data_IF_565831975795
#
_entry.id   IF_565831975795
#
_cell.length_a   1.000
_cell.length_b   1.000
_cell.length_c   1.000
_cell.angle_alpha   90.00
_cell.angle_beta   90.00
_cell.angle_gamma   90.00
#
_symmetry.space_group_name_H-M   'P 1'
#
loop_
_entity.id
_entity.type
_entity.pdbx_description
1 polymer ?
#
# COMPACT_ATOMS: atom_id res chain seq x y z
N UNK A 1 13.85 16.68 32.96
CA UNK A 1 13.10 16.99 32.07
C UNK A 1 11.63 16.32 32.62
N UNK A 2 10.64 16.79 32.58
CA UNK A 2 9.07 16.20 33.01
C UNK A 2 8.82 14.67 31.91
N UNK A 3 8.56 13.60 32.43
CA UNK A 3 8.14 12.69 32.38
C UNK A 3 6.97 11.90 33.30
N UNK A 4 6.42 12.79 34.08
CA UNK A 4 5.56 12.60 35.14
C UNK A 4 4.54 13.13 35.18
N UNK A 5 3.45 11.88 35.13
CA UNK A 5 1.44 12.23 35.07
C UNK A 5 1.17 12.48 33.12
N UNK A 6 1.27 11.48 32.45
CA UNK A 6 0.76 11.15 31.13
C UNK A 6 -0.28 10.01 32.07
N UNK A 7 -1.59 10.43 33.02
CA UNK A 7 -3.04 8.87 32.73
C UNK A 7 -3.19 8.79 31.17
N UNK A 8 -3.34 7.35 30.70
CA UNK A 8 -3.69 6.46 29.37
C UNK A 8 -4.87 6.94 29.24
N UNK A 9 -5.64 7.37 28.19
CA UNK A 9 -6.89 8.14 27.51
C UNK A 9 -7.68 6.42 27.82
N UNK A 10 -8.31 7.01 28.11
CA UNK A 10 -9.63 6.31 28.46
C UNK A 10 -10.36 5.79 27.42
N UNK A 11 -10.84 4.66 26.96
CA UNK A 11 -12.03 4.27 25.89
C UNK A 11 -12.39 5.19 25.66
N UNK A 12 -13.48 6.35 26.12
CA UNK A 12 -14.06 7.34 25.82
C UNK A 12 -13.41 8.90 25.58
N UNK A 13 -12.14 9.23 26.02
CA UNK A 13 -11.73 10.33 25.82
C UNK A 13 -10.90 9.64 24.21
N UNK A 14 -10.37 8.58 23.84
CA UNK A 14 -9.66 7.95 22.53
C UNK A 14 -11.56 8.17 21.92
N UNK A 15 -12.62 7.99 21.93
CA UNK A 15 -13.77 7.96 20.66
C UNK A 15 -13.93 9.61 20.52
N UNK A 16 -13.80 10.39 21.72
CA UNK A 16 -13.88 12.32 22.09
C UNK A 16 -12.47 12.00 20.97
N UNK A 17 -11.33 12.19 21.27
CA UNK A 17 -9.98 12.40 20.11
C UNK A 17 -10.67 12.21 19.26
N UNK A 18 -10.95 10.54 18.66
CA UNK A 18 -11.34 10.48 17.18
C UNK A 18 -12.25 11.03 16.72
N UNK A 19 -13.50 11.41 17.12
CA UNK A 19 -14.67 12.29 16.57
C UNK A 19 -14.18 13.78 16.49
N UNK A 20 -13.01 14.77 16.93
CA UNK A 20 -12.37 15.89 16.55
C UNK A 20 -10.93 15.48 15.49
N UNK A 21 -10.15 14.64 15.72
CA UNK A 21 -9.36 14.38 14.39
C UNK A 21 -10.48 13.56 13.30
N UNK A 22 -11.26 13.20 13.35
CA UNK A 22 -12.52 12.65 11.71
C UNK A 22 -12.63 14.09 11.41
N UNK A 23 -13.19 15.09 12.53
CA UNK A 23 -13.88 16.12 11.75
C UNK A 23 -12.94 17.25 11.32
N UNK A 24 -11.45 17.15 11.83
CA UNK A 24 -10.37 18.12 10.86
C UNK A 24 -10.04 17.34 9.75
N UNK A 25 -10.30 16.27 9.83
CA UNK A 25 -9.28 14.93 8.43
C UNK A 25 -10.39 15.36 7.46
N UNK A 26 -11.53 15.00 7.44
CA UNK A 26 -12.73 15.32 6.61
C UNK A 26 -12.62 16.25 5.96
N UNK A 27 -12.67 17.94 7.61
CA UNK A 27 -12.21 18.74 6.42
C UNK A 27 -11.34 19.46 5.43
N UNK A 28 -10.19 19.00 5.66
CA UNK A 28 -8.74 18.77 5.15
C UNK A 28 -9.25 17.77 3.70
N UNK A 29 -9.60 16.69 3.98
CA UNK A 29 -9.98 15.59 2.84
C UNK A 29 -10.78 16.84 1.64
N UNK A 30 -12.10 17.20 1.93
CA UNK A 30 -13.24 17.88 1.87
C UNK A 30 -12.48 19.08 0.47
N UNK A 31 -11.83 19.68 1.34
CA UNK A 31 -11.15 20.91 0.87
C UNK A 31 -9.82 20.43 -0.27
N UNK A 32 -9.35 19.53 -0.01
CA UNK A 32 -8.51 18.95 -0.91
C UNK A 32 -9.26 18.58 -2.72
N UNK A 33 -10.46 17.62 -1.98
CA UNK A 33 -11.59 17.44 -3.02
C UNK A 33 -11.80 18.15 -3.95
N UNK A 34 -12.58 19.19 -3.07
CA UNK A 34 -13.27 20.74 -4.34
C UNK A 34 -11.75 21.59 -5.22
N UNK A 35 -10.93 21.64 -3.97
CA UNK A 35 -9.40 22.15 -5.00
C UNK A 35 -9.03 21.57 -5.94
N UNK A 36 -8.63 20.32 -5.83
CA UNK A 36 -8.34 19.44 -6.88
C UNK A 36 -9.12 19.24 -7.78
N UNK A 37 -10.47 19.05 -7.98
CA UNK A 37 -11.59 18.89 -8.99
C UNK A 37 -11.63 20.34 -9.69
N UNK A 38 -11.81 21.47 -8.96
CA UNK A 38 -12.01 22.58 -9.57
C UNK A 38 -10.89 22.97 -10.55
N UNK A 39 -9.88 22.83 -9.80
CA UNK A 39 -8.44 23.39 -10.21
C UNK A 39 -7.77 21.71 -11.60
N UNK A 40 -8.33 20.73 -11.32
CA UNK A 40 -8.01 19.79 -12.36
C UNK A 40 -9.08 20.04 -13.55
N UNK A 41 -10.38 20.56 -12.84
CA UNK A 41 -11.21 20.34 -13.99
C UNK A 41 -10.86 21.58 -15.27
N UNK A 42 -10.80 22.66 -14.40
CA UNK A 42 -10.34 23.86 -15.48
C UNK A 42 -8.96 23.48 -16.33
N UNK A 43 -8.21 23.33 -15.47
CA UNK A 43 -7.07 22.56 -16.38
C UNK A 43 -6.92 21.70 -17.41
N UNK A 44 -8.08 21.07 -17.16
CA UNK A 44 -8.37 19.43 -17.92
C UNK A 44 -9.08 20.49 -19.06
N UNK A 45 -9.80 21.08 -18.94
CA UNK A 45 -11.15 21.70 -20.02
C UNK A 45 -10.25 22.86 -20.83
N UNK A 46 -9.21 23.18 -20.16
CA UNK A 46 -7.80 24.20 -21.16
C UNK A 46 -7.14 23.44 -21.74
N UNK A 47 -6.68 22.51 -21.26
CA UNK A 47 -6.01 21.93 -21.73
C UNK A 47 -6.30 21.18 -23.14
N UNK A 48 -7.77 20.46 -22.95
CA UNK A 48 -8.80 19.82 -23.51
C UNK A 48 -8.69 20.76 -24.68
N UNK A 49 -9.34 22.02 -24.31
CA UNK A 49 -9.58 22.74 -26.18
C UNK A 49 -8.75 23.38 -26.57
N UNK A 50 -7.47 23.60 -25.90
CA UNK A 50 -5.88 24.15 -26.32
C UNK A 50 -5.39 23.38 -27.70
N UNK A 51 -5.73 21.90 -26.81
CA UNK A 51 -5.44 21.10 -27.84
C UNK A 51 -6.08 20.58 -29.10
N UNK A 52 -7.26 20.66 -28.88
CA UNK A 52 -8.76 20.58 -29.95
C UNK A 52 -8.49 22.21 -31.19
N UNK A 53 -7.93 22.81 -30.21
CA UNK A 53 -7.93 24.38 -31.34
C UNK A 53 -6.38 23.47 -32.40
N UNK A 54 -5.52 23.59 -31.81
CA UNK A 54 -4.75 22.83 -32.76
C UNK A 54 -4.79 21.72 -33.69
N UNK A 55 -5.44 20.74 -33.54
CA UNK A 55 -5.82 19.91 -34.05
C UNK A 55 -6.87 19.96 -35.31
N UNK A 56 -7.66 21.09 -35.11
CA UNK A 56 -8.60 21.73 -35.98
C UNK A 56 -8.15 22.25 -36.86
N UNK A 57 -6.89 23.48 -36.47
CA UNK A 57 -6.23 24.52 -37.45
C UNK A 57 -5.10 23.26 -38.08
N UNK A 58 -4.52 22.74 -37.63
CA UNK A 58 -3.63 21.59 -38.81
C UNK A 58 -5.03 20.97 -39.56
N UNK A 59 -6.01 20.44 -39.46
CA UNK A 59 -6.66 19.87 -40.39
C UNK A 59 -7.25 21.00 -41.39
N UNK A 60 -7.72 22.19 -40.83
CA UNK A 60 -8.05 23.09 -41.97
C UNK A 60 -7.19 23.19 -43.63
N UNK A 61 -5.79 23.46 -42.49
CA UNK A 61 -4.74 24.02 -43.12
C UNK A 61 -4.18 22.57 -44.08
N UNK A 62 -4.81 21.66 -43.84
CA UNK A 62 -4.69 19.95 -44.12
C UNK A 62 -5.38 19.99 -45.76
N UNK A 63 -7.25 20.36 -45.12
CA UNK A 63 -7.62 20.30 -46.03
C UNK A 63 -7.46 21.44 -47.08
N UNK A 64 -7.36 22.24 -47.28
CA UNK A 64 -6.68 23.41 -47.82
C UNK A 64 -5.79 23.00 -48.97
N UNK A 65 -4.51 22.68 -48.17
CA UNK A 65 -3.47 21.98 -49.48
C UNK A 65 -3.76 20.98 -49.94
N UNK A 66 -4.69 20.36 -49.13
CA UNK A 66 -5.58 18.80 -50.08
C UNK A 66 -5.61 19.33 -51.34
N UNK A 67 -6.88 20.24 -51.07
CA UNK A 67 -7.70 20.79 -52.04
C UNK A 67 -6.78 21.32 -53.15
N UNK A 68 -5.76 21.84 -53.10
CA UNK A 68 -5.02 22.19 -54.24
C UNK A 68 -3.86 21.75 -54.85
N UNK A 69 -3.34 20.51 -54.14
CA UNK A 69 -3.20 19.28 -54.74
C UNK A 69 -4.17 17.98 -55.71
N UNK A 70 -5.59 18.18 -55.11
CA UNK A 70 -6.36 17.21 -55.90
C UNK A 70 -7.26 18.00 -56.69
N UNK A 71 -7.09 19.47 -57.17
CA UNK A 71 -7.85 20.25 -58.36
C UNK A 71 -9.43 20.22 -57.18
N UNK A 72 -9.80 19.95 -56.43
CA UNK A 72 -11.46 20.18 -56.05
C UNK A 72 -11.03 20.85 -54.92
N UNK A 73 -11.98 21.41 -54.11
CA UNK A 73 -12.27 22.00 -52.94
C UNK A 73 -12.96 21.00 -51.83
N UNK A 74 -11.90 20.38 -50.75
CA UNK A 74 -12.96 19.46 -49.81
C UNK A 74 -13.36 20.13 -48.64
N UNK A 75 -14.33 21.20 -48.84
CA UNK A 75 -15.38 22.01 -47.64
C UNK A 75 -15.60 21.03 -46.48
N UNK A 76 -14.94 20.70 -45.22
CA UNK A 76 -15.43 20.01 -44.40
C UNK A 76 -16.46 20.60 -43.39
N UNK A 77 -17.29 20.98 -43.48
CA UNK A 77 -18.00 21.80 -41.95
C UNK A 77 -17.99 21.26 -40.82
N UNK A 78 -17.18 22.17 -39.76
CA UNK A 78 -17.04 22.20 -38.44
C UNK A 78 -17.65 22.45 -37.84
N UNK A 79 -18.75 21.90 -36.81
CA UNK A 79 -20.29 23.03 -35.98
C UNK A 79 -19.35 22.64 -34.51
N UNK A 80 -20.25 23.50 -33.72
CA UNK A 80 -19.97 23.35 -32.04
C UNK A 80 -20.17 22.12 -31.53
N UNK A 81 -21.06 20.70 -31.71
CA UNK A 81 -20.97 19.70 -31.59
C UNK A 81 -19.66 18.86 -31.93
N UNK A 82 -19.15 19.21 -33.34
CA UNK A 82 -18.01 18.56 -33.34
C UNK A 82 -16.48 18.49 -32.41
N UNK A 83 -16.81 20.61 -32.58
CA UNK A 83 -15.36 20.87 -31.68
C UNK A 83 -15.30 20.41 -30.48
N UNK A 84 -16.70 19.89 -29.38
CA UNK A 84 -16.65 20.05 -28.06
C UNK A 84 -16.61 17.99 -28.28
N UNK A 85 -17.06 17.11 -29.48
CA UNK A 85 -16.68 15.81 -28.99
C UNK A 85 -14.69 15.96 -29.32
N UNK A 86 -14.64 16.63 -29.90
CA UNK A 86 -13.34 16.44 -30.37
C UNK A 86 -12.64 16.54 -29.24
N UNK A 87 -12.70 17.74 -28.11
CA UNK A 87 -12.34 17.82 -27.39
C UNK A 87 -12.26 17.07 -25.87
N UNK A 88 -13.47 16.10 -26.06
CA UNK A 88 -14.14 15.21 -25.50
C UNK A 88 -13.06 14.10 -25.50
N UNK A 89 -12.43 13.83 -26.73
CA UNK A 89 -11.77 12.96 -27.18
C UNK A 89 -10.44 12.92 -26.93
N UNK A 90 -9.82 14.37 -27.15
CA UNK A 90 -8.20 14.56 -26.33
C UNK A 90 -8.59 14.39 -25.20
N UNK A 91 -9.31 15.14 -24.24
CA UNK A 91 -9.75 14.32 -22.79
C UNK A 91 -9.33 13.30 -22.74
N UNK A 92 -10.21 12.29 -23.37
CA UNK A 92 -10.00 10.65 -23.04
C UNK A 92 -8.83 10.16 -23.49
N UNK A 93 -8.02 11.01 -24.47
CA UNK A 93 -7.20 9.91 -24.98
C UNK A 93 -6.15 10.63 -23.56
N UNK A 94 -5.95 11.53 -23.03
CA UNK A 94 -5.12 12.15 -21.65
C UNK A 94 -5.48 11.19 -20.95
N UNK A 95 -6.25 11.08 -20.49
CA UNK A 95 -6.77 9.77 -19.65
C UNK A 95 -6.30 8.46 -19.89
N UNK A 96 -6.45 8.06 -20.89
CA UNK A 96 -5.68 6.70 -21.90
C UNK A 96 -4.36 6.94 -21.56
N UNK A 97 -3.66 7.73 -22.12
CA UNK A 97 -1.93 8.52 -21.76
C UNK A 97 -1.79 8.32 -20.61
N UNK A 98 -2.38 8.72 -19.55
CA UNK A 98 -1.87 8.86 -18.44
C UNK A 98 -1.86 7.71 -17.54
N UNK A 99 -2.85 6.57 -18.03
CA UNK A 99 -2.95 5.00 -17.52
C UNK A 99 -2.03 4.26 -18.50
N UNK A 100 -1.61 4.46 -19.58
CA UNK A 100 -0.68 4.07 -19.64
C UNK A 100 0.84 4.26 -19.85
N UNK A 101 1.02 5.70 -19.75
CA UNK A 101 3.03 6.26 -19.70
C UNK A 101 3.43 5.66 -18.96
N UNK A 102 4.38 4.46 -19.24
CA UNK A 102 5.36 3.88 -18.25
C UNK A 102 5.99 5.30 -17.87
N UNK A 103 6.00 5.62 -16.45
CA UNK A 103 6.14 6.85 -15.70
C UNK A 103 7.98 6.90 -15.44
N UNK A 104 8.97 6.36 -15.72
CA UNK A 104 10.22 5.57 -16.08
C UNK A 104 10.84 6.74 -16.86
N UNK A 105 10.02 7.40 -17.87
CA UNK A 105 11.10 7.55 -19.17
C UNK A 105 11.12 9.18 -18.88
N UNK A 106 10.10 9.81 -18.16
CA UNK A 106 10.15 11.60 -18.53
C UNK A 106 10.44 12.25 -17.56
N UNK A 107 10.99 12.20 -16.51
CA UNK A 107 11.50 12.96 -15.05
C UNK A 107 12.52 12.97 -14.36
N UNK A 108 13.56 12.85 -15.04
CA UNK A 108 15.15 13.00 -14.00
C UNK A 108 15.23 14.54 -14.43
N UNK A 109 14.25 16.06 -14.06
CA UNK A 109 15.32 17.25 -14.33
C UNK A 109 16.35 17.67 -13.36
N UNK A 110 17.23 16.21 -12.70
CA UNK A 110 18.01 16.46 -11.54
C UNK A 110 19.19 16.19 -11.92
N UNK A 111 19.21 15.47 -13.02
CA UNK A 111 20.71 14.87 -13.29
C UNK A 111 20.76 15.35 -14.99
N UNK A 112 20.01 16.91 -15.31
CA UNK A 112 20.02 17.61 -16.75
C UNK A 112 21.55 18.43 -16.22
N UNK A 113 23.18 17.87 -16.22
CA UNK A 113 23.74 18.76 -16.53
C UNK A 113 24.13 19.52 -17.61
N UNK A 114 23.21 20.88 -17.36
CA UNK A 114 23.44 21.93 -18.77
C UNK A 114 24.57 22.30 -18.91
N UNK A 115 25.77 21.96 -18.42
CA UNK A 115 26.81 22.30 -19.10
C UNK A 115 27.54 21.52 -20.21
N UNK A 116 26.94 19.93 -20.29
CA UNK A 116 26.95 19.34 -21.21
C UNK A 116 26.22 18.86 -22.75
N UNK A 117 25.37 19.72 -22.48
CA UNK A 117 24.29 19.75 -23.75
C UNK A 117 24.57 20.43 -24.81
N UNK A 118 25.51 19.90 -25.56
CA UNK A 118 25.18 20.30 -27.14
C UNK A 118 24.84 19.18 -28.20
N UNK A 119 23.98 18.34 -27.30
CA UNK A 119 23.02 17.25 -28.02
C UNK A 119 22.02 18.43 -28.41
N UNK A 120 21.08 18.81 -29.19
CA UNK A 120 19.64 18.89 -29.38
C UNK A 120 18.76 18.23 -29.03
N UNK A 121 19.16 16.84 -29.59
CA UNK A 121 18.05 15.72 -28.99
C UNK A 121 18.01 15.42 -27.77
N UNK A 122 18.80 16.17 -26.76
CA UNK A 122 18.78 15.98 -25.29
C UNK A 122 17.49 16.80 -24.60
N UNK A 123 17.85 18.37 -25.39
CA UNK A 123 16.87 19.21 -25.03
C UNK A 123 15.99 19.06 -25.74
N UNK A 124 15.02 18.42 -26.72
CA UNK A 124 14.01 18.36 -27.48
C UNK A 124 13.26 17.47 -26.44
N UNK A 125 13.92 16.14 -26.16
CA UNK A 125 13.16 15.21 -25.20
C UNK A 125 13.05 15.67 -23.87
N UNK A 126 14.20 16.47 -22.97
CA UNK A 126 13.39 16.89 -21.75
C UNK A 126 12.28 18.12 -22.09
N UNK A 127 12.47 19.00 -22.98
CA UNK A 127 10.93 20.07 -23.50
C UNK A 127 10.00 19.14 -23.04
N UNK A 128 10.03 17.60 -24.05
CA UNK A 128 9.01 17.32 -24.30
C UNK A 128 8.12 16.30 -22.89
N UNK A 129 9.08 16.31 -22.04
CA UNK A 129 9.13 15.81 -20.56
C UNK A 129 8.46 17.02 -19.99
N UNK A 130 8.62 17.81 -20.22
CA UNK A 130 7.90 19.34 -18.98
C UNK A 130 6.55 19.42 -19.76
N UNK A 131 6.47 19.31 -21.35
CA UNK A 131 5.19 19.27 -21.88
C UNK A 131 3.80 17.97 -21.08
N UNK A 132 4.72 16.91 -21.34
CA UNK A 132 3.74 15.78 -20.52
C UNK A 132 3.27 16.22 -19.38
N UNK A 133 4.43 16.62 -18.61
CA UNK A 133 4.22 16.86 -17.21
C UNK A 133 2.78 17.81 -17.01
N UNK A 134 2.58 19.30 -17.95
CA UNK A 134 1.47 20.38 -17.97
C UNK A 134 0.57 19.26 -18.91
N UNK A 135 0.61 18.56 -19.31
CA UNK A 135 -0.45 18.02 -20.27
C UNK A 135 -1.00 17.07 -19.46
N UNK A 136 -0.13 16.19 -18.50
CA UNK A 136 -1.16 15.52 -17.68
C UNK A 136 -1.53 15.73 -16.28
N UNK A 137 -0.89 17.11 -16.38
CA UNK A 137 -1.57 17.96 -14.74
C UNK A 137 -3.35 17.77 -14.40
N UNK A 138 -4.00 17.84 -15.40
CA UNK A 138 -5.50 18.29 -14.80
C UNK A 138 -5.90 16.72 -14.66
N UNK A 139 -5.63 16.05 -15.37
CA UNK A 139 -6.49 14.44 -14.97
C UNK A 139 -5.58 14.23 -14.17
N UNK A 140 -4.41 14.30 -13.17
CA UNK A 140 -4.04 13.75 -12.00
C UNK A 140 -4.36 15.10 -10.89
N UNK A 141 -4.61 15.97 -11.08
CA UNK A 141 -5.13 17.05 -10.20
C UNK A 141 -6.66 16.16 -9.82
N UNK A 142 -7.84 16.19 -10.89
CA UNK A 142 -8.76 15.75 -11.04
C UNK A 142 -9.14 14.21 -10.06
N UNK A 143 -8.27 13.27 -10.61
CA UNK A 143 -8.49 11.87 -9.75
C UNK A 143 -7.45 11.79 -8.46
N UNK A 144 -6.90 13.66 -7.75
CA UNK A 144 -6.28 13.11 -6.61
C UNK A 144 -7.72 14.07 -5.89
N UNK A 145 -8.55 14.84 -6.37
CA UNK A 145 -9.79 15.23 -6.05
C UNK A 145 -10.54 14.04 -5.67
N UNK A 146 -10.98 13.62 -6.50
CA UNK A 146 -11.79 12.44 -6.49
C UNK A 146 -11.39 11.65 -5.03
N UNK A 147 -9.91 10.92 -5.46
CA UNK A 147 -9.33 9.98 -3.85
C UNK A 147 -9.63 10.82 -2.50
N UNK A 148 -9.46 12.46 -2.85
CA UNK A 148 -9.56 13.21 -1.49
C UNK A 148 -11.01 12.88 -1.31
N UNK A 149 -12.24 12.85 -2.03
CA UNK A 149 -13.32 13.37 -1.69
C UNK A 149 -14.04 11.89 -1.23
N UNK A 150 -13.42 10.12 -1.26
CA UNK A 150 -13.51 9.16 -1.03
C UNK A 150 -13.00 8.84 -0.16
N UNK A 151 -12.16 9.88 0.68
CA UNK A 151 -11.43 9.50 2.06
C UNK A 151 -12.43 10.77 2.49
N UNK A 152 -12.37 11.52 2.50
CA UNK A 152 -13.82 12.24 3.20
C UNK A 152 -14.96 11.75 3.49
N UNK A 153 -15.53 11.12 2.62
CA UNK A 153 -16.49 10.12 2.63
C UNK A 153 -16.31 9.25 3.88
N UNK A 154 -15.14 8.71 3.42
CA UNK A 154 -14.86 7.32 4.36
C UNK A 154 -14.71 8.17 6.49
N UNK A 155 -13.91 9.13 6.43
CA UNK A 155 -14.68 9.63 7.34
C UNK A 155 -15.92 10.27 8.36
N UNK A 156 -16.86 10.68 7.13
CA UNK A 156 -17.86 10.61 7.65
C UNK A 156 -18.71 9.14 8.23
N UNK A 157 -18.46 8.20 7.89
CA UNK A 157 -19.26 6.66 7.96
C UNK A 157 -19.04 6.47 8.73
N UNK A 158 -17.65 6.94 9.54
CA UNK A 158 -16.80 5.64 10.43
C UNK A 158 -17.23 5.69 11.86
N UNK A 159 -17.62 4.57 11.93
CA UNK A 159 -18.42 4.21 14.02
C UNK A 159 -17.43 4.48 14.95
N UNK A 160 -17.30 5.68 15.76
CA UNK A 160 -15.70 6.38 16.41
C UNK A 160 -16.01 5.31 17.57
N UNK A 161 -17.26 4.46 17.86
CA UNK A 161 -17.21 3.72 19.05
C UNK A 161 -16.34 2.58 19.01
N UNK A 162 -16.55 1.69 17.58
CA UNK A 162 -16.04 0.31 17.19
C UNK A 162 -14.35 0.88 17.05
N UNK A 163 -13.84 2.19 16.13
CA UNK A 163 -12.64 2.21 16.01
C UNK A 163 -12.40 2.76 17.38
N UNK A 164 -12.85 3.28 18.42
CA UNK A 164 -11.73 3.56 19.75
C UNK A 164 -11.90 2.41 20.36
N UNK A 165 -12.28 0.97 20.59
CA UNK A 165 -12.26 0.20 21.20
C UNK A 165 -11.04 -0.41 20.47
N UNK A 166 -10.86 -0.68 19.53
CA UNK A 166 -9.66 -1.43 18.91
C UNK A 166 -8.38 -0.42 19.22
N UNK A 167 -8.51 1.08 18.82
CA UNK A 167 -7.55 1.71 18.94
C UNK A 167 -6.98 1.66 20.49
N UNK A 168 -7.99 1.79 21.58
CA UNK A 168 -7.82 1.16 22.84
C UNK A 168 -6.99 -0.41 23.04
N UNK A 169 -7.58 -0.89 22.52
CA UNK A 169 -6.82 -2.58 22.95
C UNK A 169 -5.05 -2.29 21.92
N UNK A 170 -5.26 -1.30 21.07
CA UNK A 170 -4.05 -1.36 20.29
C UNK A 170 -3.18 -0.59 21.03
N UNK A 171 -3.64 0.62 21.83
CA UNK A 171 -3.20 1.20 22.72
C UNK A 171 -2.23 0.35 23.64
N UNK A 172 -2.58 -0.08 24.67
CA UNK A 172 -2.47 -1.32 25.77
C UNK A 172 -1.74 -2.03 25.25
N UNK A 173 -1.08 -2.48 24.20
CA UNK A 173 -0.48 -3.35 23.77
C UNK A 173 0.67 -2.50 22.72
N UNK A 174 1.92 -2.53 23.72
CA UNK A 174 3.44 -2.23 23.29
C UNK A 174 3.80 -2.84 21.98
N UNK A 175 3.66 -4.02 21.27
CA UNK A 175 4.04 -4.59 20.44
C UNK A 175 2.88 -4.74 19.46
N UNK A 176 2.98 -5.92 18.12
CA UNK A 176 2.00 -5.97 17.06
C UNK A 176 1.04 -7.11 18.38
N UNK A 177 -0.33 -6.54 17.71
CA UNK A 177 -1.41 -7.49 18.17
C UNK A 177 -1.89 -8.87 17.12
N UNK A 178 -1.94 -9.82 17.43
CA UNK A 178 -2.40 -10.62 16.20
C UNK A 178 -3.74 -10.42 16.15
N UNK A 179 -4.28 -10.52 15.00
CA UNK A 179 -5.63 -10.57 14.93
C UNK A 179 -6.98 -11.44 15.50
N UNK A 180 -6.30 -12.58 15.63
CA UNK A 180 -6.88 -13.86 17.08
C UNK A 180 -7.31 -13.33 18.16
N UNK A 181 -6.22 -12.61 18.76
CA UNK A 181 -6.01 -11.96 19.55
C UNK A 181 -6.98 -10.62 20.34
N UNK A 182 -7.06 -9.73 19.03
CA UNK A 182 -7.37 -8.36 19.06
C UNK A 182 -9.56 -8.96 18.91
N UNK A 183 -9.36 -10.30 18.33
CA UNK A 183 -10.94 -11.10 18.16
C UNK A 183 -11.21 -11.18 19.38
N UNK A 184 -10.39 -12.20 20.60
CA UNK A 184 -10.96 -12.61 21.60
C UNK A 184 -10.87 -11.15 22.17
N UNK A 185 -10.19 -10.13 22.75
CA UNK A 185 -10.35 -9.11 23.19
C UNK A 185 -11.41 -8.75 23.17
N UNK A 186 -11.89 -8.05 22.09
CA UNK A 186 -13.37 -7.50 21.21
C UNK A 186 -14.51 -8.63 20.97
N UNK A 187 -14.82 -9.34 22.08
CA UNK A 187 -16.39 -10.24 21.77
C UNK A 187 -17.58 -9.33 21.07
N UNK A 188 -18.15 -9.79 20.21
CA UNK A 188 -19.12 -9.36 19.43
C UNK A 188 -18.83 -8.40 18.43
N UNK A 189 -17.40 -7.56 18.06
CA UNK A 189 -17.10 -6.72 17.43
C UNK A 189 -16.91 -6.96 15.61
N UNK A 190 -17.70 -7.06 14.61
CA UNK A 190 -17.04 -7.17 13.45
C UNK A 190 -15.55 -6.17 13.40
N UNK A 191 -14.67 -6.74 13.79
CA UNK A 191 -12.90 -6.43 13.92
C UNK A 191 -12.79 -6.03 12.39
N UNK A 192 -12.82 -6.97 11.32
CA UNK A 192 -12.63 -6.60 9.53
C UNK A 192 -12.94 -5.22 9.48
N UNK A 193 -14.38 -5.00 9.76
CA UNK A 193 -14.90 -3.54 9.29
C UNK A 193 -14.70 -2.41 9.80
N UNK A 194 -14.45 -2.67 11.27
CA UNK A 194 -13.89 -1.71 12.48
C UNK A 194 -12.54 -1.37 11.93
N UNK A 195 -11.40 -2.06 11.82
CA UNK A 195 -9.81 -2.51 10.79
C UNK A 195 -9.82 -2.42 9.84
N UNK A 196 -10.84 -1.78 9.25
CA UNK A 196 -11.19 -1.44 7.66
C UNK A 196 -11.42 0.15 7.86
N UNK A 197 -11.85 0.18 8.15
CA UNK A 197 -12.44 1.74 8.50
C UNK A 197 -11.41 2.78 8.92
N UNK A 198 -10.71 2.49 10.36
CA UNK A 198 -9.21 2.55 11.33
C UNK A 198 -7.97 3.00 10.29
N UNK A 199 -7.99 1.87 8.62
CA UNK A 199 -7.02 2.37 7.96
C UNK A 199 -7.01 3.69 6.85
N UNK A 200 -8.38 4.38 7.37
CA UNK A 200 -8.38 5.93 6.86
C UNK A 200 -7.52 6.79 8.19
N UNK A 201 -7.37 6.10 9.47
CA UNK A 201 -6.51 6.90 10.35
C UNK A 201 -4.91 6.97 10.19
N UNK A 202 -4.60 7.42 9.48
CA UNK A 202 -2.88 7.65 9.47
C UNK A 202 -2.21 7.38 11.12
N UNK A 203 -1.26 6.14 11.10
CA UNK A 203 -0.83 5.68 12.57
C UNK A 203 -1.72 4.21 12.64
N UNK A 204 -2.65 3.69 11.88
CA UNK A 204 -2.88 2.27 12.15
C UNK A 204 -2.36 1.35 11.44
N UNK A 205 -1.41 0.16 11.43
CA UNK A 205 -0.94 -0.70 10.49
C UNK A 205 -1.19 -2.08 10.49
N UNK A 206 -1.54 -2.28 9.36
CA UNK A 206 -2.30 -3.72 9.15
C UNK A 206 -1.61 -4.27 8.54
N UNK A 207 -0.61 -5.32 9.48
CA UNK A 207 0.29 -6.31 8.91
C UNK A 207 0.12 -7.67 8.78
N UNK A 208 -0.06 -7.97 7.24
CA UNK A 208 -0.28 -9.41 6.54
C UNK A 208 0.43 -10.66 7.04
N UNK A 209 2.11 -10.35 7.67
CA UNK A 209 2.87 -11.56 7.82
C UNK A 209 2.15 -12.40 8.70
N UNK A 210 2.35 -13.89 9.01
CA UNK A 210 1.52 -14.49 9.71
C UNK A 210 2.66 -14.44 11.31
N UNK A 211 2.03 -14.62 12.11
CA UNK A 211 0.18 -14.20 12.13
C UNK A 211 -0.34 -12.86 12.02
N UNK A 212 -1.04 -12.50 11.34
CA UNK A 212 -1.68 -11.00 10.48
C UNK A 212 -2.36 -10.66 11.95
N UNK A 213 -2.10 -9.12 12.06
CA UNK A 213 -2.30 -8.46 13.18
C UNK A 213 -1.94 -6.61 12.78
N UNK A 214 -2.53 -6.02 14.00
CA UNK A 214 -2.45 -5.12 14.04
C UNK A 214 -1.34 -4.43 15.03
N UNK A 215 -0.77 -2.67 14.75
CA UNK A 215 -0.27 -2.25 15.50
C UNK A 215 -0.08 -0.82 15.42
N UNK A 216 0.05 -0.07 16.31
CA UNK A 216 0.38 1.91 16.00
C UNK A 216 1.37 1.89 15.84
N UNK A 217 1.42 2.87 15.01
CA UNK A 217 2.65 3.38 14.87
C UNK A 217 3.69 4.55 16.16
N UNK A 218 4.59 4.71 16.35
CA UNK A 218 5.59 5.43 16.66
C UNK A 218 4.39 7.27 17.64
N UNK A 219 4.38 7.92 16.38
CA UNK A 219 3.79 8.93 16.24
C UNK A 219 2.27 9.03 17.23
N UNK A 220 1.76 8.04 16.42
CA UNK A 220 0.25 7.68 17.07
C UNK A 220 -0.02 7.32 18.64
N UNK A 221 1.32 6.64 18.62
CA UNK A 221 0.99 6.08 20.20
C UNK A 221 1.73 7.28 21.18
N UNK A 222 2.48 8.32 20.62
CA UNK A 222 3.47 9.42 21.56
C UNK A 222 1.80 10.50 21.46
N UNK A 223 0.92 10.08 20.47
CA UNK A 223 -0.47 11.08 20.36
C UNK A 223 -1.49 10.65 21.34
N UNK A 224 -0.92 9.09 22.02
CA UNK A 224 -2.15 8.56 23.05
C UNK A 224 -1.46 8.90 23.88
N UNK A 225 -0.84 9.24 24.58
CA UNK A 225 0.36 9.11 26.05
C UNK A 225 1.11 7.83 26.04
N UNK A 226 1.63 7.63 27.33
CA UNK A 226 2.07 5.74 27.98
C UNK A 226 1.12 5.29 28.14
N UNK A 227 0.99 3.69 27.56
CA UNK A 227 0.00 3.14 27.76
C UNK A 227 0.09 2.76 29.76
N UNK A 228 -1.18 2.23 30.41
CA UNK A 228 -1.10 2.24 31.92
C UNK A 228 -0.64 0.77 31.68
N UNK A 229 0.89 0.86 32.36
CA UNK A 229 2.23 -0.47 33.15
C UNK A 229 1.84 -1.59 32.07
N UNK A 230 3.00 -0.96 31.33
CA UNK A 230 3.73 -2.14 30.85
C UNK A 230 5.04 -2.53 31.62
N UNK A 231 4.94 -1.47 32.93
CA UNK A 231 5.96 -1.66 33.90
C UNK A 231 5.11 -2.34 35.71
N UNK A 232 4.62 -3.37 35.14
CA UNK A 232 4.16 -4.19 35.74
C UNK A 232 4.20 -5.95 35.58
N UNK A 233 4.29 -6.10 34.50
CA UNK A 233 4.87 -7.80 33.99
C UNK A 233 6.67 -7.69 34.32
N UNK A 234 6.98 -8.74 35.60
CA UNK A 234 8.15 -8.50 35.51
C UNK A 234 9.38 -8.64 34.92
N UNK A 235 10.07 -7.97 34.34
CA UNK A 235 11.10 -8.26 33.85
C UNK A 235 11.64 -9.72 33.14
N UNK A 236 12.03 -10.07 32.07
CA UNK A 236 12.71 -11.51 31.38
C UNK A 236 13.45 -11.24 32.17
N UNK A 237 13.86 -12.34 33.13
CA UNK A 237 15.39 -12.75 33.45
C UNK A 237 16.64 -11.56 32.79
N UNK A 238 17.38 -11.53 33.72
CA UNK A 238 18.81 -10.39 32.96
C UNK A 238 19.03 -11.15 32.49
N UNK A 239 19.87 -10.57 31.49
CA UNK A 239 20.24 -10.50 30.28
C UNK A 239 21.69 -10.24 30.76
N UNK A 240 22.18 -11.09 31.77
CA UNK A 240 23.66 -11.26 31.97
C UNK A 240 24.38 -12.55 31.76
N UNK A 241 23.83 -13.42 30.40
CA UNK A 241 24.50 -13.84 29.90
C UNK A 241 24.42 -13.85 28.37
N UNK A 242 25.40 -12.94 27.89
CA UNK A 242 25.58 -13.24 26.22
C UNK A 242 25.06 -14.25 25.65
N UNK A 243 24.00 -14.24 24.91
CA UNK A 243 24.23 -15.40 23.94
C UNK A 243 25.24 -15.33 22.82
N UNK A 244 25.61 -16.06 22.18
CA UNK A 244 26.64 -15.36 21.09
C UNK A 244 26.31 -14.69 20.27
N UNK A 245 26.92 -13.60 20.04
CA UNK A 245 26.67 -12.33 18.91
C UNK A 245 26.26 -13.30 17.83
N UNK A 246 24.89 -13.26 17.19
CA UNK A 246 24.55 -14.40 15.91
C UNK A 246 25.18 -13.24 15.26
N UNK A 247 25.78 -13.78 14.22
CA UNK A 247 26.98 -13.16 13.12
C UNK A 247 26.23 -12.25 12.56
N UNK A 248 25.97 -11.12 12.18
CA UNK A 248 25.44 -10.22 11.47
C UNK A 248 25.73 -10.69 10.15
N UNK A 249 23.79 -11.10 9.74
CA UNK A 249 24.00 -11.77 8.16
C UNK A 249 25.46 -10.79 7.42
N UNK A 250 26.02 -11.08 6.22
CA UNK A 250 26.96 -10.34 5.65
C UNK A 250 26.18 -9.20 5.19
N UNK A 251 26.41 -8.24 5.48
CA UNK A 251 26.43 -6.99 4.76
C UNK A 251 26.26 -7.29 3.08
N UNK A 252 24.72 -6.90 2.68
CA UNK A 252 24.76 -7.06 1.37
C UNK A 252 25.48 -5.85 0.90
N UNK A 253 26.33 -5.99 -0.53
CA UNK A 253 27.17 -4.70 -0.98
C UNK A 253 26.05 -3.42 -0.32
N UNK A 254 27.70 -2.51 0.51
CA UNK A 254 27.19 -1.22 0.12
C UNK A 254 27.18 -0.53 -1.08
N UNK A 255 26.30 0.04 -1.35
CA UNK A 255 25.91 0.83 -2.41
C UNK A 255 24.99 1.35 -3.09
N UNK A 256 23.73 0.35 -3.39
CA UNK A 256 22.61 0.28 -4.12
C UNK A 256 21.48 1.34 -3.48
N UNK A 257 21.13 2.00 -4.29
CA UNK A 257 20.36 3.49 -3.95
C UNK A 257 19.43 2.93 -3.62
N UNK A 258 18.46 3.30 -2.52
CA UNK A 258 17.56 2.93 -2.39
C UNK A 258 16.10 2.70 -3.31
N UNK A 259 15.23 1.57 -3.59
CA UNK A 259 14.83 1.65 -4.58
C UNK A 259 13.77 2.73 -4.52
N UNK A 260 13.52 3.05 -5.63
CA UNK A 260 12.65 4.67 -5.78
C UNK A 260 11.18 4.00 -6.27
N UNK A 261 10.04 3.95 -5.43
CA UNK A 261 8.79 3.62 -5.71
C UNK A 261 7.97 4.75 -6.17
N UNK A 262 7.18 4.81 -6.94
CA UNK A 262 6.39 5.89 -7.38
C UNK A 262 4.74 5.68 -6.88
N UNK A 263 4.04 5.73 -6.18
CA UNK A 263 2.54 6.14 -6.01
C UNK A 263 2.17 6.24 -7.18
N UNK A 264 1.17 4.87 -7.39
CA UNK A 264 -0.36 5.00 -8.11
C UNK A 264 -1.68 5.98 -7.98
N UNK A 265 -1.54 6.13 -6.56
CA UNK A 265 -2.78 7.18 -6.00
C UNK A 265 -2.28 8.34 -6.40
N UNK A 266 -1.18 9.11 -5.80
CA UNK A 266 -0.41 10.38 -5.70
C UNK A 266 0.46 10.63 -6.84
N UNK A 267 1.30 9.79 -6.97
CA UNK A 267 2.46 10.24 -8.27
C UNK A 267 3.56 10.80 -8.14
N UNK A 268 3.36 10.97 -6.59
CA UNK A 268 4.85 11.28 -6.06
C UNK A 268 5.95 10.21 -5.78
N UNK A 269 7.16 10.22 -6.21
CA UNK A 269 7.92 9.50 -5.75
C UNK A 269 8.79 8.95 -3.94
N UNK A 270 9.16 7.89 -3.66
CA UNK A 270 9.61 7.90 -2.50
C UNK A 270 10.15 6.63 -2.23
N UNK A 271 11.01 6.67 -1.19
CA UNK A 271 12.21 5.95 -1.32
C UNK A 271 11.98 4.99 -0.35
N UNK A 272 11.97 3.69 -0.27
CA UNK A 272 12.15 2.82 0.88
C UNK A 272 13.23 2.20 1.16
N UNK A 273 13.70 2.20 2.46
CA UNK A 273 14.71 1.44 2.93
C UNK A 273 14.39 -0.13 3.23
N UNK A 274 14.88 -0.93 2.85
CA UNK A 274 14.78 -2.27 4.17
C UNK A 274 13.35 -2.79 3.41
N UNK A 275 13.11 -3.25 1.84
CA UNK A 275 11.93 -3.62 1.13
C UNK A 275 12.48 -5.51 2.05
N UNK A 276 11.21 -5.70 2.32
CA UNK A 276 10.74 -7.24 2.38
C UNK A 276 9.25 -7.58 1.84
N UNK A 277 9.27 -8.90 1.54
CA UNK A 277 8.41 -9.75 1.38
C UNK A 277 7.17 -9.45 2.42
N UNK A 278 5.98 -9.58 2.14
CA UNK A 278 4.45 -9.51 2.99
C UNK A 278 4.19 -8.47 3.42
N UNK A 279 5.12 -7.40 3.41
CA UNK A 279 5.13 -5.99 4.54
C UNK A 279 3.72 -5.10 3.73
N UNK A 280 2.39 -4.77 4.36
CA UNK A 280 1.56 -3.48 4.34
C UNK A 280 2.37 -2.36 4.43
N UNK A 281 2.37 -1.15 3.16
CA UNK A 281 2.89 -0.08 3.82
C UNK A 281 2.12 1.10 2.91
N UNK A 282 2.09 2.06 3.41
CA UNK A 282 1.07 3.63 3.02
C UNK A 282 2.26 4.33 2.49
N UNK A 283 1.71 4.77 1.23
CA UNK A 283 2.24 5.97 0.92
C UNK A 283 2.88 6.76 1.80
N UNK A 284 3.96 7.39 2.18
CA UNK A 284 4.23 8.36 3.05
C UNK A 284 3.70 9.76 2.42
N UNK A 285 3.17 10.15 1.46
CA UNK A 285 2.79 11.24 0.46
C UNK A 285 1.45 11.62 0.87
N UNK A 286 1.00 10.45 -0.08
CA UNK A 286 -0.78 10.36 0.09
C UNK A 286 -1.57 9.33 1.13
N UNK A 287 -0.49 8.18 1.48
CA UNK A 287 -1.52 7.36 2.13
C UNK A 287 -2.32 5.82 1.28
N UNK A 288 -1.86 6.30 0.56
CA UNK A 288 -2.27 4.95 -0.83
C UNK A 288 -1.70 3.57 -0.02
N UNK A 289 -2.44 2.56 -0.10
CA UNK A 289 -2.22 1.36 0.68
C UNK A 289 -1.66 -0.05 -0.54
N UNK A 290 0.03 -0.55 -0.19
CA UNK A 290 0.81 -1.19 -1.36
C UNK A 290 0.71 -2.28 -0.05
N UNK A 291 1.17 -3.15 -1.13
CA UNK A 291 1.87 -4.95 -0.31
C UNK A 291 3.16 -5.03 -1.30
N UNK A 292 4.24 -5.65 -0.43
CA UNK A 292 4.43 -6.24 -1.03
C UNK A 292 4.71 -8.05 -1.09
N UNK A 293 4.87 -8.38 -2.13
CA UNK A 293 5.15 -10.17 -2.63
C UNK A 293 6.56 -10.24 -2.80
N UNK A 294 7.02 -11.46 -1.92
CA UNK A 294 8.31 -11.96 -2.51
C UNK A 294 8.30 -13.29 -3.71
N UNK A 295 8.93 -13.42 -4.51
CA UNK A 295 8.94 -14.31 -5.72
C UNK A 295 9.69 -15.56 -4.48
N UNK A 296 9.51 -16.85 -5.71
CA UNK A 296 10.47 -17.91 -5.10
C UNK A 296 11.73 -17.74 -5.36
N UNK A 297 12.25 -16.53 -6.01
CA UNK A 297 13.40 -16.13 -5.75
C UNK A 297 14.04 -15.00 -5.27
N UNK A 298 13.37 -14.38 -4.42
CA UNK A 298 13.95 -13.49 -3.38
C UNK A 298 13.44 -12.28 -3.76
N UNK A 299 13.11 -11.91 -4.98
CA UNK A 299 12.74 -10.90 -5.46
C UNK A 299 11.44 -9.98 -4.93
N UNK A 300 11.43 -8.58 -4.22
CA UNK A 300 10.05 -8.23 -3.54
C UNK A 300 9.73 -6.90 -4.33
N UNK A 301 8.24 -7.73 -4.68
CA UNK A 301 7.53 -6.94 -5.92
C UNK A 301 6.66 -5.85 -5.21
N UNK A 302 6.05 -4.81 -5.49
CA UNK A 302 5.08 -3.69 -4.77
C UNK A 302 4.06 -3.82 -5.74
N UNK A 303 3.04 -4.20 -4.95
CA UNK A 303 1.34 -4.63 -5.58
C UNK A 303 0.51 -3.06 -5.16
N UNK A 304 -0.28 -2.28 -5.77
CA UNK A 304 -0.97 -0.69 -5.55
C UNK A 304 -2.37 -1.81 -5.20
N UNK A 305 -3.07 -1.66 -3.79
CA UNK A 305 -4.35 -1.89 -4.01
C UNK A 305 -5.43 -0.89 -4.39
N UNK A 306 -5.67 -0.99 -5.04
CA UNK A 306 -7.05 0.24 -5.23
C UNK A 306 -8.09 0.40 -4.50
N UNK A 307 -8.48 0.68 -3.94
CA UNK A 307 -9.41 1.38 -3.13
C UNK A 307 -10.69 1.14 -4.17
N UNK A 308 -10.97 0.34 -4.31
CA UNK A 308 -12.33 -0.29 -6.21
C UNK A 308 -13.14 -1.42 -5.65
N UNK A 309 -13.27 -2.11 -4.09
CA UNK A 309 -13.62 -3.16 -3.78
C UNK A 309 -15.05 -3.22 -2.17
N UNK A 310 -15.82 -2.37 -2.20
CA UNK A 310 -17.00 -2.60 -1.42
C UNK A 310 -17.13 -4.27 -1.33
N UNK A 311 -16.49 -4.57 -1.04
CA UNK A 311 -16.71 -6.34 -1.51
C UNK A 311 -15.14 -6.96 -1.41
N UNK A 312 -14.27 -6.67 -0.16
CA UNK A 312 -13.28 -8.12 0.08
C UNK A 312 -14.32 -9.18 0.98
N UNK A 313 -14.73 -10.21 0.55
CA UNK A 313 -15.11 -11.03 1.36
C UNK A 313 -14.42 -10.90 2.34
N UNK A 314 -14.23 -10.45 3.69
CA UNK A 314 -13.63 -11.52 4.84
C UNK A 314 -14.64 -12.21 5.34
N UNK A 315 -14.14 -13.15 4.08
CA UNK A 315 -14.50 -14.67 4.24
C UNK A 315 -13.74 -15.35 3.54
N UNK A 316 -13.48 -16.62 3.45
CA UNK A 316 -12.17 -16.46 4.55
C UNK A 316 -11.00 -17.32 3.36
N UNK A 317 -9.44 -16.60 3.57
CA UNK A 317 -8.48 -16.73 3.93
C UNK A 317 -7.87 -16.94 5.03
N UNK A 318 -8.69 -16.47 6.19
CA UNK A 318 -8.67 -17.03 7.76
C UNK A 318 -8.95 -18.41 7.43
N UNK A 319 -8.69 -19.35 7.04
CA UNK A 319 -8.37 -20.84 8.09
C UNK A 319 -7.44 -20.33 8.69
N UNK A 320 -7.45 -20.85 9.97
CA UNK A 320 -6.24 -21.11 10.85
C UNK A 320 -5.40 -22.47 9.56
N UNK A 321 -3.90 -22.13 9.48
CA UNK A 321 -3.82 -22.99 8.49
C UNK A 321 -3.72 -24.78 9.31
N UNK A 322 -5.00 -25.01 8.52
CA UNK A 322 -5.40 -26.96 9.02
C UNK A 322 -4.36 -27.31 9.28
N UNK A 323 -4.11 -28.31 9.85
CA UNK A 323 -3.32 -29.20 10.18
C UNK A 323 -2.92 -30.09 8.93
N UNK A 324 -3.93 -29.66 7.60
CA UNK A 324 -4.18 -30.29 6.11
C UNK A 324 -3.07 -29.03 5.72
N UNK A 325 -3.02 -28.11 5.62
CA UNK A 325 -2.21 -27.16 5.49
C UNK A 325 -0.76 -26.84 5.85
N UNK A 326 -0.80 -26.71 7.16
CA UNK A 326 0.69 -27.46 7.91
C UNK A 326 1.47 -28.39 7.18
N UNK A 327 0.22 -29.78 6.49
CA UNK A 327 1.49 -30.87 5.98
C UNK A 327 1.31 -30.98 4.27
N UNK A 328 0.71 -29.48 3.68
CA UNK A 328 0.08 -29.55 2.49
C UNK A 328 -0.40 -30.38 1.71
N UNK A 329 -1.32 -31.04 2.15
CA UNK A 329 -2.86 -32.07 2.16
C UNK A 329 -3.85 -31.16 2.28
N UNK A 330 -4.91 -32.26 0.98
CA UNK A 330 -6.00 -31.71 0.47
C UNK A 330 -6.90 -32.07 2.15
N UNK A 331 -8.11 -31.33 2.13
CA UNK A 331 -9.19 -31.48 3.46
C UNK A 331 -9.43 -32.80 2.91
N UNK A 332 -9.40 -33.52 2.21
CA UNK A 332 -9.95 -35.02 2.39
C UNK A 332 -9.09 -36.12 2.48
N UNK A 333 -7.49 -35.85 2.68
CA UNK A 333 -6.86 -36.85 1.84
C UNK A 333 -6.82 -37.59 3.15
N UNK A 334 -6.64 -38.81 2.15
CA UNK A 334 -6.57 -40.15 3.29
C UNK A 334 -5.35 -40.64 4.10
N UNK A 335 -5.56 -41.17 5.65
CA UNK A 335 -4.77 -42.01 6.28
C UNK A 335 -3.21 -41.93 5.72
N UNK A 336 -2.79 -42.91 4.60
CA UNK A 336 -2.00 -42.99 3.50
C UNK A 336 -1.50 -41.43 3.19
N UNK A 337 -2.26 -40.88 2.64
CA UNK A 337 -1.21 -39.56 2.28
C UNK A 337 -0.77 -38.71 3.33
N UNK A 338 -1.34 -38.42 4.20
CA UNK A 338 -1.20 -37.83 5.49
C UNK A 338 0.18 -38.33 5.78
N UNK A 339 0.46 -39.70 6.01
CA UNK A 339 1.69 -40.42 6.79
C UNK A 339 2.47 -39.93 5.08
N UNK A 340 2.00 -39.94 4.34
CA UNK A 340 3.49 -39.51 3.35
C UNK A 340 4.00 -38.42 3.08
N UNK A 341 3.30 -37.25 3.32
CA UNK A 341 3.29 -35.57 3.47
C UNK A 341 4.12 -35.74 4.54
N UNK A 342 3.80 -36.02 5.82
CA UNK A 342 4.62 -36.48 7.22
C UNK A 342 5.97 -36.84 7.20
N UNK A 343 5.93 -37.82 6.64
CA UNK A 343 7.44 -38.37 6.49
C UNK A 343 8.10 -37.51 5.03
N UNK A 344 7.93 -36.99 4.01
CA UNK A 344 8.57 -36.24 3.39
C UNK A 344 8.93 -34.80 4.09
N UNK A 345 7.89 -34.58 4.52
CA UNK A 345 8.36 -32.87 5.47
C UNK A 345 9.29 -33.41 6.67
N UNK A 346 9.03 -34.35 7.43
CA UNK A 346 9.95 -34.32 8.59
C UNK A 346 11.53 -34.99 7.94
N UNK A 347 11.39 -35.73 6.67
CA UNK A 347 12.48 -35.60 6.10
C UNK A 347 13.32 -34.46 5.28
N UNK A 348 12.55 -33.42 4.82
CA UNK A 348 13.67 -32.08 5.09
C UNK A 348 13.84 -31.48 6.84
N UNK A 349 13.65 -31.33 7.44
CA UNK A 349 13.24 -30.43 8.79
C UNK A 349 13.57 -31.69 9.98
N UNK A 350 13.99 -33.10 9.41
CA UNK A 350 14.61 -33.67 11.09
C UNK A 350 15.58 -33.06 11.17
N UNK A 351 15.89 -33.30 12.69
CA UNK A 351 16.67 -32.56 13.82
C UNK A 351 18.48 -33.06 12.85
N UNK A 352 18.63 -34.49 12.84
CA UNK A 352 19.31 -34.83 12.51
C UNK A 352 20.48 -34.52 10.78
N UNK A 353 19.28 -34.29 10.19
CA UNK A 353 19.20 -33.56 8.94
C UNK A 353 19.82 -31.83 8.94
N UNK A 354 19.36 -31.04 9.63
CA UNK A 354 20.02 -29.66 9.85
C UNK A 354 21.03 -30.06 11.04
N UNK A 355 21.42 -30.83 11.65
CA UNK A 355 22.66 -30.68 12.43
C UNK A 355 23.51 -30.26 11.98
N UNK A 356 24.31 -30.48 10.58
CA UNK A 356 25.09 -29.83 10.23
C UNK A 356 25.09 -28.26 9.81
N UNK A 357 23.89 -27.66 9.70
CA UNK A 357 23.25 -26.20 9.40
C UNK A 357 23.42 -24.92 10.58
N UNK A 358 23.03 -24.16 10.82
CA UNK A 358 23.41 -22.83 10.94
C UNK A 358 22.41 -23.24 12.13
N UNK A 359 22.87 -22.80 13.64
CA UNK A 359 22.34 -22.37 14.55
C UNK A 359 20.54 -21.94 14.78
N UNK A 360 21.14 -20.96 13.78
CA UNK A 360 19.58 -20.05 13.02
C UNK A 360 18.34 -21.51 12.09
N UNK A 361 19.19 -21.93 11.68
CA UNK A 361 18.40 -23.28 10.61
C UNK A 361 18.10 -24.26 11.62
N UNK A 362 19.19 -24.54 11.96
CA UNK A 362 18.27 -25.66 13.19
C UNK A 362 17.61 -24.88 14.19
N UNK A 363 16.97 -23.69 14.67
CA UNK A 363 15.95 -23.44 15.43
C UNK A 363 14.51 -23.00 14.90
N UNK A 364 14.81 -22.53 13.23
CA UNK A 364 14.22 -23.03 12.41
C UNK A 364 13.41 -24.15 11.93
N UNK A 365 14.32 -25.16 11.87
CA UNK A 365 13.58 -26.71 11.75
C UNK A 365 13.32 -27.15 12.83
N UNK A 366 13.50 -27.17 13.79
CA UNK A 366 12.84 -27.27 14.90
C UNK A 366 11.58 -26.75 15.05
N UNK A 367 11.65 -25.97 15.22
CA UNK A 367 9.99 -24.92 15.39
C UNK A 367 9.00 -25.61 14.47
N UNK A 368 9.24 -25.49 12.78
CA UNK A 368 8.41 -26.78 12.05
C UNK A 368 8.64 -27.77 12.83
N UNK A 369 9.95 -28.20 12.54
CA UNK A 369 9.22 -30.20 12.99
C UNK A 369 8.15 -30.43 14.11
N UNK A 370 8.16 -29.39 15.23
CA UNK A 370 7.17 -29.35 15.95
C UNK A 370 6.15 -29.34 15.82
N UNK A 371 5.47 -27.84 14.51
CA UNK A 371 4.79 -27.59 14.02
C UNK A 371 3.71 -28.95 12.84
N UNK A 372 4.79 -29.51 12.68
CA UNK A 372 4.34 -30.51 11.45
C UNK A 372 4.07 -31.79 12.44
N UNK A 373 4.57 -32.27 13.78
CA UNK A 373 4.29 -33.36 14.79
C UNK A 373 3.13 -33.18 15.30
N UNK A 374 2.48 -31.93 15.44
CA UNK A 374 1.26 -31.52 15.87
C UNK A 374 0.39 -31.83 15.26
N UNK A 375 0.85 -31.47 13.65
CA UNK A 375 -0.47 -31.17 12.90
C UNK A 375 -0.64 -32.85 12.34
N UNK A 376 0.43 -33.69 12.27
CA UNK A 376 -0.05 -35.24 12.28
C UNK A 376 -0.85 -35.70 13.55
N UNK A 377 -0.63 -35.16 14.69
CA UNK A 377 -1.29 -35.80 15.78
C UNK A 377 -2.70 -35.68 15.65
N UNK A 378 -3.03 -34.34 15.48
CA UNK A 378 -4.22 -33.19 15.31
C UNK A 378 -5.42 -34.79 14.35
N UNK A 379 -4.51 -34.74 12.89
CA UNK A 379 -4.89 -35.64 11.78
C UNK A 379 -5.10 -37.00 11.92
N UNK A 380 -4.66 -37.75 12.89
CA UNK A 380 -4.79 -38.70 13.45
C UNK A 380 -5.53 -39.35 14.53
N UNK A 381 -6.15 -37.90 15.02
CA UNK A 381 -7.08 -38.44 16.42
C UNK A 381 -6.06 -38.98 17.56
N UNK A 382 -4.60 -38.87 17.37
CA UNK A 382 -3.68 -39.17 18.66
C UNK A 382 -3.37 -37.59 19.31
N UNK A 383 -4.75 -37.29 20.51
CA UNK A 383 -4.13 -36.08 21.33
C UNK A 383 -4.38 -36.30 22.17
#
# INVERSE_FOLDING_TARGET
MEFADQIPMEAHELENWLRRRSRREHRRSLMTALGGGMAGGALLLLTGVGLASVLLAGWVTFTEAAGVVLGRSLEVQFGLPQFWGLVAGVILLLFAGNSRGDREAFIAPGELDWRDSLNAFQVLRAVAGVFAEVLYSGPRLLLAGVAAGRRASGWRRMNFQRGARVLFELHCHASRVPLRELAKALPGLDLPDALAELRLLRGVMLLESPPPGASLSSELRRQFGLPPRWADTPAMPDESNPAPKAQAAPRGPKSAKPPSFRCVECLRKFRLRNLRGGVLFHCPLCGAPYRTRADAQGRVQIEHRAEGSLGIPLAPTVQPAGSHDVLGVAAGASADEIKHAYRRMMKEHHPDRVACLSEAEQAQAEERSKEINRAYAQMLGKA
#
